data_IF_011054428622
#
_entry.id   IF_011054428622
#
_cell.length_a   1.000
_cell.length_b   1.000
_cell.length_c   1.000
_cell.angle_alpha   90.00
_cell.angle_beta   90.00
_cell.angle_gamma   90.00
#
_symmetry.space_group_name_H-M   'P 1'
#
loop_
_entity.id
_entity.type
_entity.pdbx_description
1 polymer ?
#
# COMPACT_ATOMS: atom_id res chain seq x y z
N UNK A 1 6.17 -9.61 7.65
CA UNK A 1 4.78 -9.25 7.40
C UNK A 1 4.67 -7.95 7.60
N UNK A 2 5.37 -6.93 8.66
CA UNK A 2 5.16 -5.73 8.87
C UNK A 2 5.40 -4.75 7.68
N UNK A 3 6.85 -5.34 7.12
CA UNK A 3 6.64 -4.51 5.62
C UNK A 3 5.48 -4.39 4.78
N UNK A 4 5.04 -5.54 4.56
CA UNK A 4 3.52 -5.66 3.93
C UNK A 4 2.36 -5.39 4.30
N UNK A 5 2.66 -4.86 5.56
CA UNK A 5 1.25 -3.76 6.12
C UNK A 5 0.09 -5.07 6.13
N UNK A 6 0.03 -6.81 6.17
CA UNK A 6 -0.67 -7.90 6.07
C UNK A 6 -1.31 -7.71 6.92
N UNK A 7 -1.57 -7.35 8.40
CA UNK A 7 -2.26 -7.14 9.61
C UNK A 7 -3.27 -6.34 9.10
N UNK A 8 -3.12 -4.49 8.72
CA UNK A 8 -4.55 -3.89 8.44
C UNK A 8 -5.27 -4.42 7.70
N UNK A 9 -5.14 -5.51 6.68
CA UNK A 9 -5.84 -5.97 5.93
C UNK A 9 -6.78 -7.57 6.74
N UNK A 10 -5.86 -8.24 7.19
CA UNK A 10 -6.02 -9.39 7.76
C UNK A 10 -6.49 -10.05 9.20
N UNK A 11 -6.83 -8.93 9.60
CA UNK A 11 -7.23 -8.50 10.73
C UNK A 11 -8.80 -7.79 11.23
N UNK A 12 -9.59 -7.80 11.17
CA UNK A 12 -10.78 -7.33 11.91
C UNK A 12 -11.02 -6.27 12.50
N UNK A 13 -11.21 -5.36 12.65
CA UNK A 13 -11.25 -4.38 13.84
C UNK A 13 -11.99 -5.67 15.64
N UNK A 14 -11.08 -5.25 16.25
CA UNK A 14 -11.79 -5.99 17.39
C UNK A 14 -11.44 -7.54 17.27
N UNK A 15 -10.86 -8.45 15.64
CA UNK A 15 -10.46 -9.63 15.86
C UNK A 15 -9.48 -10.36 15.92
N UNK A 16 -9.12 -11.38 16.16
CA UNK A 16 -7.58 -11.86 16.43
C UNK A 16 -6.50 -11.39 15.14
N UNK A 17 -5.43 -11.20 15.43
CA UNK A 17 -4.67 -10.67 14.27
C UNK A 17 -4.57 -12.15 13.21
N UNK A 18 -4.38 -11.61 12.10
CA UNK A 18 -4.46 -12.71 10.74
C UNK A 18 -5.97 -13.53 10.76
N UNK A 19 -6.98 -13.27 11.47
CA UNK A 19 -8.00 -14.17 10.94
C UNK A 19 -8.64 -13.97 10.19
N UNK A 20 -8.63 -12.90 9.77
CA UNK A 20 -9.52 -11.69 8.64
C UNK A 20 -10.44 -11.62 8.95
N UNK A 21 -11.50 -11.64 7.41
CA UNK A 21 -12.99 -10.73 8.44
C UNK A 21 -12.89 -9.49 8.25
N UNK A 22 -12.00 -8.49 7.89
CA UNK A 22 -12.08 -7.36 7.52
C UNK A 22 -12.98 -6.82 6.17
N UNK A 23 -13.82 -6.47 6.12
CA UNK A 23 -14.79 -5.67 5.16
C UNK A 23 -14.63 -4.74 4.60
N UNK A 24 -14.14 -5.11 3.32
CA UNK A 24 -13.32 -3.58 2.12
C UNK A 24 -14.72 -3.34 1.19
N UNK A 25 -14.83 -2.21 1.23
CA UNK A 25 -16.42 -1.74 0.65
C UNK A 25 -15.79 -1.44 -1.04
N UNK A 26 -16.09 -2.32 -2.55
CA UNK A 26 -15.75 -1.71 -3.52
C UNK A 26 -17.10 -1.23 -4.20
N UNK A 27 -16.85 -0.88 -5.45
CA UNK A 27 -17.85 -0.15 -6.18
C UNK A 27 -19.15 -0.87 -6.51
N UNK A 28 -18.38 -2.78 -6.46
CA UNK A 28 -20.17 -3.81 -6.79
C UNK A 28 -20.14 -4.43 -5.90
N UNK A 29 -19.55 -4.15 -4.45
CA UNK A 29 -19.98 -4.37 -3.21
C UNK A 29 -19.24 -4.74 -2.33
N UNK A 30 -18.86 -5.58 -1.21
CA UNK A 30 -17.89 -6.07 -0.39
C UNK A 30 -17.29 -7.27 -0.32
N UNK A 31 -15.93 -7.17 -0.31
CA UNK A 31 -15.32 -8.44 -0.11
C UNK A 31 -14.96 -8.38 1.37
N UNK A 32 -14.64 -9.58 1.85
CA UNK A 32 -13.86 -9.86 3.14
C UNK A 32 -12.61 -10.73 2.95
N UNK A 33 -11.37 -9.93 4.13
CA UNK A 33 -10.08 -10.62 4.07
C UNK A 33 -10.23 -11.79 4.81
N UNK A 34 -9.40 -12.61 3.91
CA UNK A 34 -9.32 -14.06 4.41
C UNK A 34 -8.05 -14.58 5.37
N UNK A 35 -9.10 -15.25 6.31
CA UNK A 35 -7.76 -16.23 7.31
C UNK A 35 -6.73 -16.64 6.90
N UNK A 36 -5.61 -15.74 7.19
CA UNK A 36 -4.13 -16.54 7.06
C UNK A 36 -3.09 -17.25 8.24
N UNK A 37 -4.06 -17.09 8.94
CA UNK A 37 -3.23 -18.13 10.25
C UNK A 37 -2.99 -19.45 9.98
N UNK A 38 -1.90 -20.11 10.10
CA UNK A 38 -1.82 -21.72 9.99
C UNK A 38 -2.93 -22.45 10.88
N UNK A 39 -4.58 -22.34 10.94
CA UNK A 39 -5.17 -23.33 11.10
C UNK A 39 -5.52 -23.60 9.42
N UNK A 40 -5.46 -25.11 10.09
CA UNK A 40 -5.34 -26.65 8.64
C UNK A 40 -7.21 -26.40 7.79
N UNK A 41 -8.20 -26.02 8.56
CA UNK A 41 -8.99 -26.38 8.28
C UNK A 41 -9.43 -24.52 7.48
N UNK A 42 -9.61 -23.38 8.34
CA UNK A 42 -10.06 -22.18 7.71
C UNK A 42 -9.04 -21.07 7.34
N UNK A 43 -7.38 -21.45 7.78
CA UNK A 43 -6.70 -20.51 7.58
C UNK A 43 -5.44 -21.07 6.09
N UNK A 44 -4.57 -21.11 6.29
CA UNK A 44 -3.08 -21.27 5.26
C UNK A 44 -2.42 -22.13 5.89
N UNK A 45 -2.91 -22.92 7.11
CA UNK A 45 -1.95 -23.97 7.54
C UNK A 45 -1.54 -25.67 6.71
N UNK A 46 -2.12 -25.67 5.83
CA UNK A 46 -2.38 -26.63 4.84
C UNK A 46 -1.89 -26.21 3.14
N UNK A 47 -0.62 -25.18 3.11
CA UNK A 47 -0.45 -24.80 2.44
C UNK A 47 1.12 -24.85 2.20
N UNK A 48 1.45 -25.17 1.28
CA UNK A 48 2.73 -25.44 0.47
C UNK A 48 3.25 -23.78 0.37
N UNK A 49 4.46 -24.27 0.62
CA UNK A 49 5.48 -23.04 -0.12
C UNK A 49 4.93 -22.77 -1.76
N UNK A 50 4.98 -23.16 -2.40
CA UNK A 50 4.26 -22.82 -3.76
C UNK A 50 2.97 -22.30 -3.86
N UNK A 51 2.11 -22.97 -3.30
CA UNK A 51 0.19 -22.72 -3.01
C UNK A 51 0.73 -20.90 -2.47
N UNK A 52 1.09 -20.89 -1.71
CA UNK A 52 1.45 -19.74 -0.27
C UNK A 52 2.33 -18.67 -1.23
N UNK A 53 3.06 -18.88 -2.50
CA UNK A 53 3.86 -17.81 -3.05
C UNK A 53 2.69 -17.49 -4.23
N UNK A 54 2.07 -18.72 -4.58
CA UNK A 54 0.84 -18.15 -6.07
C UNK A 54 -0.40 -17.30 -5.22
N UNK A 55 -0.37 -17.91 -4.64
CA UNK A 55 -1.35 -16.66 -3.52
C UNK A 55 -1.54 -15.34 -3.43
N UNK A 56 0.01 -14.88 -2.75
CA UNK A 56 0.60 -14.26 -2.66
C UNK A 56 1.26 -13.49 -3.75
N UNK A 57 1.60 -13.95 -4.97
CA UNK A 57 2.34 -13.36 -5.91
C UNK A 57 1.46 -12.95 -7.55
N UNK A 58 0.67 -14.08 -7.36
CA UNK A 58 -0.19 -14.27 -8.25
C UNK A 58 -1.50 -13.87 -8.38
N UNK A 59 -2.30 -13.93 -6.58
CA UNK A 59 -3.57 -14.19 -6.38
C UNK A 59 -3.93 -15.24 -6.80
N UNK A 60 -3.35 -16.59 -7.01
CA UNK A 60 -4.35 -17.76 -6.88
C UNK A 60 -4.24 -18.37 -5.98
N UNK A 61 -5.41 -18.82 -5.55
CA UNK A 61 -5.45 -19.76 -3.87
C UNK A 61 -5.23 -21.03 -4.46
N UNK A 62 -4.75 -21.56 -3.38
CA UNK A 62 -4.77 -23.47 -3.14
C UNK A 62 -6.08 -24.08 -3.85
N UNK A 63 -6.91 -23.74 -3.99
CA UNK A 63 -7.79 -24.16 -4.92
C UNK A 63 -8.32 -24.00 -6.43
N UNK A 64 -7.06 -23.50 -7.01
CA UNK A 64 -7.18 -22.74 -8.03
C UNK A 64 -7.91 -20.89 -8.22
N UNK A 65 -9.05 -20.74 -7.17
CA UNK A 65 -9.52 -19.58 -7.32
C UNK A 65 -8.83 -18.45 -7.25
N UNK A 66 -9.13 -17.58 -8.33
CA UNK A 66 -8.45 -16.08 -7.86
C UNK A 66 -9.24 -15.12 -7.23
N UNK A 67 -7.81 -14.93 -6.27
CA UNK A 67 -8.57 -13.61 -5.73
C UNK A 67 -8.72 -12.16 -6.36
N UNK A 68 -9.35 -11.68 -6.37
CA UNK A 68 -9.74 -10.07 -6.22
C UNK A 68 -8.47 -9.05 -6.29
N UNK A 69 -8.17 -8.13 -6.96
CA UNK A 69 -7.20 -7.79 -6.87
C UNK A 69 -7.08 -6.55 -5.58
N UNK A 70 -7.81 -6.50 -4.63
CA UNK A 70 -7.77 -5.97 -2.97
C UNK A 70 -6.86 -6.30 -2.69
N UNK A 71 -6.37 -7.58 -2.71
CA UNK A 71 -5.23 -7.69 -2.46
C UNK A 71 -3.61 -7.45 -3.44
N UNK A 72 -2.60 -6.57 -3.20
CA UNK A 72 -2.46 -6.14 -4.07
C UNK A 72 -0.97 -6.77 -4.53
N UNK A 73 -1.74 -8.36 -5.11
CA UNK A 73 -0.67 -9.61 -5.88
C UNK A 73 0.14 -8.75 -7.29
N UNK A 74 -0.11 -7.53 -7.57
CA UNK A 74 0.72 -6.83 -8.86
C UNK A 74 1.83 -6.26 -8.23
N UNK A 75 1.88 -5.86 -6.88
CA UNK A 75 2.98 -5.32 -6.19
C UNK A 75 3.59 -6.71 -5.43
N UNK A 76 3.19 -7.80 -5.11
CA UNK A 76 3.86 -8.39 -4.22
C UNK A 76 4.63 -9.79 -5.06
N UNK A 77 4.10 -9.32 -6.69
CA UNK A 77 4.75 -10.02 -7.59
C UNK A 77 6.30 -9.94 -7.78
N UNK A 78 7.05 -8.44 -7.16
CA UNK A 78 8.15 -8.41 -7.17
C UNK A 78 9.18 -8.65 -5.79
N UNK A 79 8.12 -9.13 -4.83
CA UNK A 79 8.83 -9.97 -3.49
C UNK A 79 9.71 -10.96 -4.00
N UNK A 80 11.43 -10.88 -3.64
CA UNK A 80 12.19 -11.85 -3.84
C UNK A 80 11.92 -13.42 -3.70
N UNK A 81 12.90 -14.35 -3.73
CA UNK A 81 12.45 -15.32 -3.20
C UNK A 81 12.48 -15.84 -1.59
N UNK A 82 13.99 -14.93 -1.05
CA UNK A 82 14.18 -15.29 0.15
C UNK A 82 13.49 -14.49 1.44
N UNK A 83 12.84 -12.93 0.83
CA UNK A 83 11.89 -12.49 1.94
C UNK A 83 10.89 -13.19 1.08
N UNK A 84 10.23 -14.48 0.62
CA UNK A 84 8.80 -15.01 0.21
C UNK A 84 8.70 -16.26 1.00
N UNK A 85 10.02 -16.99 1.14
CA UNK A 85 10.15 -18.06 2.05
C UNK A 85 10.38 -17.75 3.51
N UNK A 86 10.86 -16.44 4.00
CA UNK A 86 10.83 -16.05 5.34
C UNK A 86 9.31 -15.38 5.41
N UNK A 87 8.46 -15.36 4.59
CA UNK A 87 6.96 -14.62 5.06
C UNK A 87 6.56 -16.04 5.08
N UNK A 88 6.11 -17.07 3.71
CA UNK A 88 6.36 -18.18 4.71
C UNK A 88 6.27 -19.16 5.71
N UNK A 89 7.29 -18.83 6.15
CA UNK A 89 8.24 -19.59 7.51
C UNK A 89 7.07 -18.95 8.51
N UNK A 90 7.19 -17.17 9.21
CA UNK A 90 6.78 -16.53 9.79
C UNK A 90 5.15 -17.04 9.61
N UNK A 91 4.38 -17.27 8.49
CA UNK A 91 2.86 -17.64 8.69
C UNK A 91 2.62 -18.96 9.65
N UNK A 92 3.81 -19.44 8.97
CA UNK A 92 3.60 -21.27 9.05
C UNK A 92 3.61 -21.33 10.55
N UNK A 93 4.58 -20.69 11.24
CA UNK A 93 5.56 -21.11 12.67
C UNK A 93 5.37 -19.87 13.24
N UNK A 94 5.42 -18.70 13.05
CA UNK A 94 5.47 -17.36 14.05
C UNK A 94 4.13 -16.63 14.58
N UNK A 95 2.82 -17.06 13.53
CA UNK A 95 1.45 -16.80 13.83
C UNK A 95 0.92 -18.00 14.68
N UNK A 96 -0.35 -17.79 15.70
CA UNK A 96 -0.75 -18.58 16.22
C UNK A 96 -1.82 -19.08 15.77
N UNK A 97 -2.43 -20.36 15.07
CA UNK A 97 -3.65 -20.71 14.66
C UNK A 97 -5.08 -20.30 15.31
N UNK A 98 -6.05 -19.87 14.36
CA UNK A 98 -7.16 -19.30 14.92
C UNK A 98 -8.15 -19.91 13.80
N UNK A 99 -9.51 -20.91 14.19
CA UNK A 99 -10.37 -21.40 13.61
C UNK A 99 -11.33 -20.41 13.49
N UNK A 100 -11.43 -19.23 12.46
CA UNK A 100 -12.31 -18.88 12.13
C UNK A 100 -12.70 -18.41 10.76
N UNK A 101 -13.86 -19.04 10.49
CA UNK A 101 -14.65 -19.21 9.19
C UNK A 101 -14.54 -18.06 8.41
N UNK A 102 -13.72 -18.53 6.58
CA UNK A 102 -13.97 -17.17 6.02
C UNK A 102 -15.49 -16.37 5.67
N UNK A 103 -15.30 -14.94 5.37
CA UNK A 103 -16.70 -14.95 4.73
C UNK A 103 -16.77 -15.00 3.46
N UNK A 104 -17.83 -15.20 2.99
CA UNK A 104 -17.95 -14.87 1.00
C UNK A 104 -18.42 -13.33 0.80
N UNK A 105 -18.05 -13.09 -0.26
CA UNK A 105 -18.07 -11.72 -0.80
C UNK A 105 -19.63 -11.30 -0.69
N UNK A 106 -20.26 -9.61 -0.95
CA UNK A 106 -21.68 -9.33 -0.80
C UNK A 106 -21.29 -8.87 -2.21
N UNK A 107 -20.46 -9.35 -3.10
CA UNK A 107 -20.38 -9.13 -4.52
C UNK A 107 -21.84 -9.57 -5.30
N UNK A 108 -22.88 -8.77 -5.94
CA UNK A 108 -23.92 -9.76 -6.95
C UNK A 108 -23.41 -10.63 -8.27
N UNK A 109 -24.16 -11.89 -8.04
CA UNK A 109 -24.19 -12.41 -9.28
C UNK A 109 -24.42 -11.17 -10.99
N UNK A 110 -24.04 -11.35 -11.87
CA UNK A 110 -22.53 -11.87 -12.31
C UNK A 110 -21.31 -11.56 -11.67
N UNK A 111 -21.19 -10.68 -11.51
CA UNK A 111 -19.78 -9.85 -10.71
C UNK A 111 -19.22 -10.99 -9.69
N UNK A 112 -19.57 -11.80 -8.97
CA UNK A 112 -18.87 -12.58 -8.25
C UNK A 112 -18.25 -13.89 -8.67
N UNK A 113 -18.31 -14.01 -10.23
CA UNK A 113 -17.99 -14.99 -10.65
C UNK A 113 -16.27 -14.65 -10.63
N UNK A 114 -15.65 -15.71 -10.20
CA UNK A 114 -14.37 -15.30 -9.92
C UNK A 114 -13.10 -15.65 -11.35
N UNK A 115 -13.45 -16.75 -12.21
CA UNK A 115 -12.61 -16.76 -13.42
C UNK A 115 -12.36 -15.70 -14.30
N UNK A 116 -13.11 -14.59 -14.64
CA UNK A 116 -12.37 -13.62 -14.95
C UNK A 116 -11.56 -12.69 -14.65
N UNK A 117 -11.31 -12.67 -13.55
CA UNK A 117 -9.53 -12.39 -12.83
C UNK A 117 -8.65 -13.05 -13.30
N UNK A 118 -8.75 -14.41 -13.72
CA UNK A 118 -7.45 -14.93 -14.39
C UNK A 118 -7.38 -14.11 -16.13
N UNK A 119 -8.20 -13.27 -16.79
CA UNK A 119 -7.89 -12.01 -17.57
C UNK A 119 -7.67 -10.95 -17.04
N UNK A 120 -8.38 -10.55 -15.96
CA UNK A 120 -7.64 -9.23 -15.78
C UNK A 120 -6.07 -9.50 -15.16
N UNK A 121 -6.34 -10.55 -14.22
CA UNK A 121 -4.36 -10.79 -14.25
C UNK A 121 -3.39 -11.13 -15.16
N UNK A 122 -3.78 -11.67 -16.27
CA UNK A 122 -3.27 -11.33 -17.95
C UNK A 122 -3.08 -9.94 -18.12
N UNK A 123 -4.02 -9.07 -17.74
CA UNK A 123 -3.74 -7.95 -19.00
C UNK A 123 -3.05 -7.16 -17.56
N UNK A 124 -2.87 -6.86 -16.64
CA UNK A 124 -2.68 -5.97 -15.54
C UNK A 124 -1.76 -6.55 -14.60
N UNK A 125 -1.12 -7.75 -14.37
CA UNK A 125 -0.17 -8.26 -13.51
C UNK A 125 1.11 -8.41 -14.84
N UNK A 126 2.04 -7.99 -14.19
CA UNK A 126 3.42 -8.39 -14.92
C UNK A 126 4.26 -8.89 -13.81
N UNK A 127 4.43 -10.00 -14.57
CA UNK A 127 4.88 -11.36 -13.96
C UNK A 127 6.79 -10.85 -13.41
N UNK A 128 7.41 -11.48 -12.41
CA UNK A 128 9.03 -10.50 -12.26
C UNK A 128 9.39 -10.13 -10.84
N UNK A 129 10.00 -10.86 -10.61
CA UNK A 129 10.78 -10.27 -9.27
C UNK A 129 11.45 -9.00 -9.28
N UNK A 130 11.64 -8.61 -8.12
CA UNK A 130 12.31 -6.62 -8.52
C UNK A 130 13.80 -7.02 -9.35
N UNK A 131 14.22 -6.32 -9.41
CA UNK A 131 16.08 -6.72 -10.55
C UNK A 131 16.10 -5.33 -10.27
N UNK A 132 17.27 -5.49 -8.93
CA UNK A 132 18.41 -4.51 -8.85
C UNK A 132 18.70 -3.40 -9.96
N UNK A 133 18.51 -2.13 -10.42
CA UNK A 133 19.43 -1.08 -11.18
C UNK A 133 20.83 -1.06 -11.03
N UNK A 134 21.82 -1.85 -11.84
CA UNK A 134 23.03 -1.52 -11.48
C UNK A 134 23.62 -0.29 -11.64
N UNK A 135 22.86 0.66 -12.54
CA UNK A 135 23.06 1.89 -12.40
C UNK A 135 22.76 2.92 -11.44
N UNK A 136 22.35 2.12 -10.50
CA UNK A 136 21.55 2.95 -8.80
C UNK A 136 22.58 2.72 -7.62
N UNK A 137 21.97 3.68 -6.92
CA UNK A 137 23.04 2.68 -5.26
C UNK A 137 21.92 1.68 -4.27
N UNK A 138 22.92 1.33 -3.62
CA UNK A 138 21.75 -0.15 -2.86
C UNK A 138 21.20 0.75 -1.99
N UNK A 139 21.14 1.94 -1.63
CA UNK A 139 19.84 2.55 -0.89
C UNK A 139 18.85 2.90 -1.59
N UNK A 140 19.04 3.13 -3.05
CA UNK A 140 17.87 3.68 -4.50
C UNK A 140 17.31 2.19 -4.21
N UNK A 141 18.12 1.19 -4.69
CA UNK A 141 17.62 -0.46 -5.01
C UNK A 141 16.58 -0.52 -4.02
N UNK A 142 17.23 -0.36 -2.76
CA UNK A 142 16.16 -1.22 -1.18
C UNK A 142 15.22 -0.32 -1.34
N UNK A 143 15.25 0.68 -1.48
CA UNK A 143 14.00 1.89 -1.58
C UNK A 143 12.87 1.44 -2.52
N UNK A 144 13.41 1.50 -3.61
CA UNK A 144 12.20 0.76 -4.93
C UNK A 144 11.89 -0.26 -4.62
N UNK A 145 12.74 -1.65 -4.27
CA UNK A 145 12.25 -2.68 -3.78
C UNK A 145 10.86 -2.38 -2.59
N UNK A 146 11.45 -2.17 -1.63
CA UNK A 146 10.14 -1.79 -0.32
C UNK A 146 8.63 -1.27 -1.36
N UNK A 147 9.15 0.13 -1.63
CA UNK A 147 8.15 0.69 -2.13
C UNK A 147 7.14 -0.01 -3.74
N UNK A 148 7.53 -1.02 -4.52
CA UNK A 148 6.91 -1.14 -5.55
C UNK A 148 6.50 -2.70 -4.73
N UNK A 149 6.98 -2.99 -4.37
CA UNK A 149 6.74 -4.97 -3.54
C UNK A 149 6.66 -4.55 -2.20
N UNK A 150 6.57 -5.25 -1.45
CA UNK A 150 6.33 -4.86 0.21
C UNK A 150 5.37 -3.84 0.52
N UNK A 151 5.93 -2.90 0.46
CA UNK A 151 5.12 -1.26 0.82
C UNK A 151 4.04 -1.39 -0.14
N UNK A 152 4.29 -2.11 -1.21
CA UNK A 152 2.76 -1.59 -2.26
C UNK A 152 2.33 0.13 -2.50
N UNK A 153 2.82 0.92 -2.23
CA UNK A 153 2.58 2.37 -1.79
C UNK A 153 1.70 2.68 -3.39
N UNK A 154 1.80 1.90 -4.63
CA UNK A 154 1.28 2.17 -5.75
C UNK A 154 -0.15 2.36 -5.39
N UNK A 155 -0.42 1.07 -4.27
CA UNK A 155 -1.61 1.06 -4.27
C UNK A 155 -2.88 2.02 -3.67
N UNK A 156 -2.36 2.94 -3.03
CA UNK A 156 -2.89 3.88 -2.41
C UNK A 156 -2.35 5.18 -3.80
N UNK A 157 -1.25 5.38 -4.04
CA UNK A 157 -1.00 6.84 -4.28
C UNK A 157 -0.26 6.10 -5.89
N UNK A 158 -1.38 5.42 -6.73
CA UNK A 158 -1.09 5.57 -8.22
C UNK A 158 -2.36 5.71 -8.53
N UNK A 159 -3.46 6.37 -9.30
CA UNK A 159 -4.55 6.46 -10.24
C UNK A 159 -4.84 5.25 -10.33
N UNK A 160 -6.24 4.87 -9.99
CA UNK A 160 -6.65 3.73 -10.99
C UNK A 160 -6.72 3.96 -12.30
N UNK A 161 -7.00 2.83 -13.35
CA UNK A 161 -7.95 2.60 -14.30
C UNK A 161 -9.07 2.20 -14.78
N UNK A 162 -9.85 1.90 -16.05
CA UNK A 162 -11.40 1.07 -15.95
C UNK A 162 -11.73 -0.15 -15.46
N UNK A 163 -9.98 -0.97 -15.17
CA UNK A 163 -10.57 -2.38 -14.08
C UNK A 163 -9.85 -1.87 -12.80
N UNK A 164 -9.87 -0.85 -12.39
CA UNK A 164 -9.80 -0.72 -11.12
C UNK A 164 -7.82 -0.96 -10.61
N UNK A 165 -7.11 -1.41 -11.95
CA UNK A 165 -5.55 -1.86 -12.28
C UNK A 165 -5.23 -0.08 -11.50
N UNK A 166 -3.85 -0.29 -10.84
CA UNK A 166 -3.05 0.34 -10.88
C UNK A 166 -2.73 1.23 -12.44
N UNK A 167 -2.50 2.39 -12.91
CA UNK A 167 -2.36 2.71 -14.14
C UNK A 167 -0.72 2.57 -14.04
N UNK A 168 0.47 2.21 -13.44
CA UNK A 168 1.58 2.13 -13.17
C UNK A 168 2.55 1.45 -12.39
N UNK A 169 3.45 0.46 -12.10
CA UNK A 169 3.52 -0.49 -11.16
C UNK A 169 5.19 0.34 -10.72
N UNK A 170 5.46 0.66 -11.43
CA UNK A 170 7.00 1.35 -10.98
C UNK A 170 7.39 2.45 -11.66
N UNK A 171 8.96 2.78 -11.69
CA UNK A 171 8.92 4.88 -12.14
C UNK A 171 9.19 4.95 -13.37
N UNK A 172 9.29 4.06 -14.47
CA UNK A 172 9.15 3.68 -15.83
C UNK A 172 8.17 4.60 -16.43
N UNK A 173 6.65 4.53 -15.61
CA UNK A 173 5.41 5.39 -15.91
C UNK A 173 5.39 5.98 -15.35
N UNK A 174 4.93 7.56 -16.04
CA UNK A 174 5.08 8.88 -15.09
C UNK A 174 3.99 8.77 -14.59
N UNK A 175 2.81 8.02 -14.90
CA UNK A 175 1.50 7.97 -13.19
C UNK A 175 1.75 7.17 -12.11
N UNK A 176 2.92 6.85 -12.03
CA UNK A 176 3.34 5.80 -11.06
C UNK A 176 3.52 6.92 -9.85
N UNK A 177 2.95 6.45 -8.45
CA UNK A 177 2.98 7.52 -7.43
C UNK A 177 2.55 8.74 -7.66
N UNK A 178 1.79 8.72 -8.66
CA UNK A 178 1.67 10.70 -8.57
C UNK A 178 0.05 11.26 -8.04
N UNK A 179 -0.56 10.42 -7.17
CA UNK A 179 -1.58 10.37 -6.59
C UNK A 179 -3.08 9.44 -6.71
N UNK A 180 -3.51 9.09 -5.85
CA UNK A 180 -4.63 8.46 -6.17
C UNK A 180 -6.03 8.38 -5.14
N UNK A 181 -7.09 7.67 -5.43
CA UNK A 181 -8.42 8.08 -4.50
C UNK A 181 -8.63 6.76 -4.21
N UNK A 182 -8.92 6.39 -3.10
CA UNK A 182 -9.34 4.94 -2.80
C UNK A 182 -9.99 5.02 -1.65
N UNK A 183 -11.12 4.75 -1.28
CA UNK A 183 -12.47 4.77 0.06
C UNK A 183 -12.52 5.66 0.26
N UNK A 184 -12.79 6.58 -0.77
CA UNK A 184 -13.17 7.99 -0.17
C UNK A 184 -11.95 9.10 0.42
N UNK A 185 -11.03 8.79 0.18
CA UNK A 185 -9.40 9.12 0.81
C UNK A 185 -8.88 9.50 -1.03
N UNK A 186 -8.55 10.81 -0.36
CA UNK A 186 -7.32 10.82 -1.50
C UNK A 186 -5.44 10.85 -0.61
N UNK A 187 -5.21 10.18 -1.50
CA UNK A 187 -3.67 9.46 -1.68
C UNK A 187 -2.41 10.49 -2.37
N UNK A 188 -1.92 11.27 -1.63
CA UNK A 188 -0.87 12.17 -2.19
C UNK A 188 -0.21 11.90 -3.33
N UNK A 189 0.45 13.21 -3.86
CA UNK A 189 1.00 12.63 -5.09
C UNK A 189 2.43 12.39 -4.26
N UNK A 190 3.43 11.21 -4.32
CA UNK A 190 4.46 11.41 -3.66
C UNK A 190 5.58 11.50 -4.90
N UNK A 191 5.87 12.00 -6.05
CA UNK A 191 6.90 12.02 -6.86
C UNK A 191 7.16 13.69 -5.95
N UNK A 192 8.27 14.56 -7.19
CA UNK A 192 9.36 15.23 -6.80
C UNK A 192 8.26 16.90 -7.13
N UNK A 193 6.78 16.78 -7.68
CA UNK A 193 6.11 17.60 -7.49
C UNK A 193 5.86 19.07 -6.19
N UNK A 194 6.23 20.25 -6.53
CA UNK A 194 6.04 21.12 -5.82
C UNK A 194 4.84 21.28 -4.90
N UNK A 195 4.01 21.62 -5.82
CA UNK A 195 2.57 21.97 -5.03
C UNK A 195 2.06 20.88 -4.30
N UNK A 196 2.39 19.48 -4.98
CA UNK A 196 1.02 18.40 -4.58
C UNK A 196 1.95 17.14 -4.06
N UNK A 197 3.60 17.12 -4.47
CA UNK A 197 3.96 16.27 -3.90
C UNK A 197 5.13 16.74 -2.85
N UNK A 198 6.22 15.61 -3.44
CA UNK A 198 7.27 16.09 -2.31
C UNK A 198 8.46 16.35 -2.49
N UNK A 199 7.82 17.69 -3.00
CA UNK A 199 9.39 18.52 -3.84
C UNK A 199 9.62 18.98 -2.93
N UNK A 200 9.32 19.66 -1.85
CA UNK A 200 9.40 20.28 -0.66
C UNK A 200 9.94 19.45 0.31
N UNK A 201 10.01 18.63 0.38
CA UNK A 201 10.70 17.55 1.42
C UNK A 201 11.76 17.41 1.47
N UNK A 202 12.89 17.12 2.46
CA UNK A 202 13.98 16.54 2.56
C UNK A 202 13.64 14.91 2.89
N UNK A 203 14.77 14.48 2.44
CA UNK A 203 14.91 12.52 2.78
C UNK A 203 14.46 12.42 4.70
N UNK A 204 14.81 13.34 5.38
CA UNK A 204 14.86 13.09 6.61
C UNK A 204 13.32 13.14 7.08
N UNK A 205 12.49 14.04 6.74
CA UNK A 205 11.17 14.28 6.63
C UNK A 205 10.37 13.32 6.06
N UNK A 206 10.72 12.76 5.15
CA UNK A 206 9.55 11.63 4.98
C UNK A 206 10.16 10.04 5.53
N UNK A 207 11.66 9.73 5.78
CA UNK A 207 11.85 9.12 6.94
C UNK A 207 11.12 9.42 7.97
N UNK A 208 11.13 10.68 8.86
CA UNK A 208 10.52 10.79 9.85
C UNK A 208 8.68 10.40 9.80
N UNK A 209 8.05 10.89 8.85
CA UNK A 209 7.19 10.86 8.20
C UNK A 209 6.35 9.57 8.31
N UNK A 210 7.03 8.56 7.80
CA UNK A 210 6.83 7.19 7.60
C UNK A 210 6.93 6.51 9.18
N UNK A 211 8.05 6.90 10.36
CA UNK A 211 8.46 6.31 11.10
C UNK A 211 7.24 6.47 12.28
N UNK A 212 6.97 7.99 12.22
CA UNK A 212 5.86 8.70 13.85
C UNK A 212 4.54 9.35 12.89
N UNK A 213 4.46 9.34 11.87
CA UNK A 213 3.63 9.99 11.07
C UNK A 213 3.10 11.27 11.33
N UNK A 214 4.07 12.07 11.52
CA UNK A 214 4.13 13.49 11.54
C UNK A 214 5.50 14.16 11.63
N UNK A 215 5.32 15.26 10.55
CA UNK A 215 6.51 16.01 10.62
C UNK A 215 6.05 17.27 11.05
N UNK A 216 6.54 18.53 10.75
CA UNK A 216 6.56 19.71 10.54
C UNK A 216 5.66 20.31 9.84
N UNK A 217 5.77 19.48 8.70
CA UNK A 217 5.09 19.74 7.14
C UNK A 217 3.31 19.09 7.51
N UNK A 218 3.34 18.11 7.76
CA UNK A 218 2.18 17.33 7.71
C UNK A 218 1.72 16.46 8.63
N UNK A 219 0.88 15.30 9.14
CA UNK A 219 0.07 14.55 9.84
C UNK A 219 -0.35 13.39 9.20
N UNK A 220 -0.30 12.52 9.26
CA UNK A 220 -0.97 11.13 8.78
C UNK A 220 -2.62 11.31 9.28
N UNK A 221 -3.37 10.98 8.75
CA UNK A 221 -5.06 10.52 8.53
C UNK A 221 -5.61 9.81 7.86
N UNK A 222 -6.24 9.62 7.89
CA UNK A 222 -7.23 8.35 7.13
C UNK A 222 -6.48 6.83 7.11
N UNK A 223 -6.45 6.30 6.15
CA UNK A 223 -6.02 5.14 5.84
C UNK A 223 -4.39 5.29 5.98
N UNK A 224 -3.63 6.23 5.91
CA UNK A 224 -2.45 6.17 6.23
C UNK A 224 -1.72 6.45 7.88
N UNK A 225 -2.75 6.38 8.51
CA UNK A 225 -2.69 6.33 10.17
C UNK A 225 -2.38 4.73 10.48
N UNK A 226 -2.65 3.90 9.55
CA UNK A 226 -3.02 2.23 9.75
C UNK A 226 -1.74 2.10 9.26
N UNK A 227 -1.46 2.58 7.85
CA UNK A 227 0.02 2.42 7.60
C UNK A 227 1.37 2.28 8.48
N UNK A 228 1.10 3.50 8.89
CA UNK A 228 2.06 3.93 10.25
C UNK A 228 2.18 3.44 11.06
N UNK A 229 0.53 3.19 11.47
CA UNK A 229 0.34 2.17 12.74
C UNK A 229 1.40 1.05 12.62
N UNK A 230 0.78 0.03 11.65
CA UNK A 230 1.11 -1.15 11.44
C UNK A 230 1.91 -1.61 11.03
N UNK A 231 2.99 -0.97 9.83
CA UNK A 231 3.89 -1.31 9.06
C UNK A 231 4.81 -0.32 9.24
N UNK A 232 5.02 0.90 8.63
CA UNK A 232 6.22 1.29 8.61
C UNK A 232 7.08 2.10 9.74
N UNK A 233 6.07 2.48 10.93
CA UNK A 233 7.07 2.40 12.27
C UNK A 233 7.47 1.38 12.71
N UNK A 234 7.56 0.21 12.10
CA UNK A 234 8.38 -1.21 12.32
C UNK A 234 9.77 -1.26 11.49
N UNK A 235 9.57 -0.49 10.30
CA UNK A 235 11.25 -0.30 9.61
C UNK A 235 12.04 0.26 10.65
N UNK A 236 13.14 -0.59 10.03
CA UNK A 236 14.78 0.27 10.45
C UNK A 236 15.08 1.50 9.83
N UNK A 237 15.95 2.08 10.74
CA UNK A 237 16.71 3.64 9.89
C UNK A 237 16.77 3.37 8.40
N UNK A 238 17.39 2.15 8.20
CA UNK A 238 18.37 2.20 7.02
C UNK A 238 16.93 2.01 5.89
N UNK A 239 16.13 1.18 6.11
CA UNK A 239 14.97 0.95 5.35
C UNK A 239 14.08 2.55 5.01
N UNK A 240 13.87 3.15 6.05
CA UNK A 240 12.85 4.33 6.04
C UNK A 240 13.78 5.38 4.97
N UNK A 241 15.15 5.71 5.33
CA UNK A 241 16.07 6.05 4.51
C UNK A 241 16.20 5.25 3.77
N UNK A 242 15.83 4.31 2.68
CA UNK A 242 16.46 4.00 1.32
C UNK A 242 14.84 4.06 1.02
N UNK A 243 13.53 4.29 1.19
CA UNK A 243 12.64 4.50 0.68
C UNK A 243 12.42 6.48 0.46
N UNK A 244 13.26 6.54 1.62
CA UNK A 244 13.04 8.63 0.83
C UNK A 244 13.86 9.14 0.14
N UNK A 245 15.37 7.81 0.17
CA UNK A 245 16.06 8.33 -1.13
C UNK A 245 15.26 7.65 -2.70
N UNK A 246 14.59 6.40 -2.66
CA UNK A 246 14.22 6.02 -3.48
C UNK A 246 12.72 7.31 -4.07
N UNK A 247 12.03 7.63 -3.06
CA UNK A 247 11.01 9.06 -3.20
C UNK A 247 11.36 10.19 -4.22
N UNK A 248 12.71 10.75 -3.24
CA UNK A 248 13.31 11.63 -4.04
C UNK A 248 13.82 11.82 -5.36
N UNK A 249 14.03 10.42 -5.87
CA UNK A 249 14.17 10.30 -6.62
C UNK A 249 13.52 10.21 -8.04
N UNK A 250 12.51 9.98 -8.14
CA UNK A 250 11.18 10.75 -8.93
C UNK A 250 11.09 11.57 -9.43
N UNK A 251 10.70 11.70 -10.45
CA UNK A 251 10.72 12.83 -11.46
C UNK A 251 9.20 13.94 -11.22
N UNK A 252 9.21 14.96 -11.34
CA UNK A 252 7.98 15.64 -10.81
C UNK A 252 7.47 15.76 -12.13
N UNK A 253 5.84 15.60 -12.22
CA UNK A 253 4.82 15.51 -13.29
C UNK A 253 5.12 16.89 -13.81
N UNK A 254 5.12 17.67 -13.55
CA UNK A 254 5.65 19.16 -13.83
C UNK A 254 4.47 20.51 -13.42
N UNK A 255 4.35 20.53 -11.66
CA UNK A 255 4.04 21.48 -11.73
C UNK A 255 4.86 22.32 -11.34
N UNK A 256 4.57 24.03 -11.45
CA UNK A 256 5.69 25.07 -10.95
C UNK A 256 4.99 25.92 -9.94
N UNK A 257 4.47 25.18 -9.37
CA UNK A 257 3.46 26.10 -7.81
C UNK A 257 4.94 26.34 -7.24
N UNK A 258 4.76 27.44 -6.75
CA UNK A 258 5.91 28.04 -5.04
C UNK A 258 5.39 27.36 -4.03
N UNK A 259 6.26 27.58 -3.22
CA UNK A 259 6.10 27.22 -1.72
C UNK A 259 5.34 27.71 -1.03
N UNK A 260 4.29 27.34 -0.29
CA UNK A 260 3.27 28.01 0.92
C UNK A 260 4.12 29.05 1.30
N UNK A 261 3.55 30.19 1.59
CA UNK A 261 4.74 31.14 2.58
C UNK A 261 3.88 31.25 3.60
N UNK A 262 4.56 30.62 4.83
CA UNK A 262 4.15 30.44 5.67
C UNK A 262 4.29 31.76 6.82
N UNK A 263 4.26 32.90 6.11
CA UNK A 263 4.27 34.01 7.01
C UNK A 263 3.84 35.00 5.89
N UNK A 264 2.62 34.64 5.54
CA UNK A 264 1.84 35.50 4.29
C UNK A 264 0.83 36.22 5.79
N UNK A 265 0.18 37.30 5.51
CA UNK A 265 -0.74 37.53 6.76
C UNK A 265 -2.02 37.06 6.74
N UNK A 266 -2.08 36.24 5.92
CA UNK A 266 -3.23 34.96 5.68
C UNK A 266 -3.15 34.11 6.66
N UNK A 267 -2.13 33.17 6.76
CA UNK A 267 -1.06 32.70 7.42
C UNK A 267 -1.39 33.04 9.08
N UNK A 268 -0.73 34.00 9.31
CA UNK A 268 -0.50 34.39 10.65
C UNK A 268 -1.94 34.83 11.13
N UNK A 269 -2.71 35.34 10.28
CA UNK A 269 -4.13 35.53 10.95
C UNK A 269 -4.88 34.16 11.00
N UNK A 270 -4.68 33.05 10.04
CA UNK A 270 -5.27 31.57 10.65
C UNK A 270 -4.78 31.03 12.01
N UNK A 271 -4.08 31.12 11.97
CA UNK A 271 -2.90 30.77 12.82
C UNK A 271 -3.14 30.89 14.59
N UNK A 272 -3.64 32.93 14.43
CA UNK A 272 -4.03 33.52 15.54
C UNK A 272 -5.54 33.29 15.74
N UNK A 273 -6.14 32.65 15.10
CA UNK A 273 -7.43 32.19 15.15
C UNK A 273 -8.42 33.05 14.46
N UNK A 274 -8.02 34.10 13.76
CA UNK A 274 -8.86 35.15 13.01
C UNK A 274 -9.31 34.52 11.96
N UNK A 275 -10.62 34.21 11.56
CA UNK A 275 -11.49 33.59 10.78
C UNK A 275 -11.73 34.86 9.81
N UNK A 276 -10.92 35.32 9.19
CA UNK A 276 -11.72 36.76 8.27
C UNK A 276 -11.23 35.87 6.90
N UNK A 277 -10.94 35.11 6.14
CA UNK A 277 -10.96 34.50 4.96
C UNK A 277 -12.46 33.51 4.88
N UNK A 278 -13.05 33.52 3.11
CA UNK A 278 -13.67 32.80 2.98
C UNK A 278 -13.04 31.10 3.27
N UNK A 279 -14.30 30.58 3.94
CA UNK A 279 -13.45 29.09 4.31
C UNK A 279 -13.04 29.34 5.65
N UNK A 280 -12.77 29.72 6.43
CA UNK A 280 -11.72 29.76 7.43
C UNK A 280 -13.27 29.47 8.69
N UNK A 281 -14.38 30.03 8.49
CA UNK A 281 -15.27 29.53 9.01
C UNK A 281 -15.83 28.49 9.69
N UNK A 282 -15.57 27.10 8.49
CA UNK A 282 -15.52 25.72 8.32
C UNK A 282 -14.69 25.25 9.23
N UNK A 283 -13.36 25.69 9.77
CA UNK A 283 -12.66 25.06 11.00
C UNK A 283 -12.62 25.86 11.93
#
# INVERSE_FOLDING_TARGET
>A
SRAGDCTACHTAVGGQPFSGGLKMTTPVGAIYSTNITPDKEQGIGEYSFTEFSDAVRKGIRKDGTHLYPAMPYPSFVKINEDDMQDLYLYFQHGVKPVAQANKDSDIPWPLNMRWPLAGWSLLFRHDGVFQPDTQQTTAWNRGAYLVQGLGHCGSCHTPRGIGFQEKALDQSEPEYLSGGTLEGWHAANLRGDKATGLGYWNEQQIAQFLKSGHTEKSAAFGSMTDVVQDSTQYLNAEDLQAIAVYLKSLQPMGDNAKEPVKDSATYQALANGKATQPGAQLY
#
